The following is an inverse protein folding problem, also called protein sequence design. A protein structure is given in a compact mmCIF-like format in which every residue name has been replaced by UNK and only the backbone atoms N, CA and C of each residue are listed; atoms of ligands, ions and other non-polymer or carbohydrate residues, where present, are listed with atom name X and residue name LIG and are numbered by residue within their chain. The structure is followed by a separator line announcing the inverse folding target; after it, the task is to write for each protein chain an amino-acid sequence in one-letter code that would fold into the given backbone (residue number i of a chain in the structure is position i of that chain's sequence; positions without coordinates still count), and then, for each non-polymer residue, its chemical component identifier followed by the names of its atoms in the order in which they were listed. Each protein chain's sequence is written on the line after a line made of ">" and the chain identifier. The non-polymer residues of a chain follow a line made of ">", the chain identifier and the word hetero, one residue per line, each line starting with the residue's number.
data_IF_033420336339
#
_entry.id   IF_033420336339
#
_cell.length_a   1.000
_cell.length_b   1.000
_cell.length_c   1.000
_cell.angle_alpha   90.00
_cell.angle_beta   90.00
_cell.angle_gamma   90.00
#
_symmetry.space_group_name_H-M   'P 1'
#
loop_
_entity.id
_entity.type
_entity.pdbx_description
1 polymer ?
#
# COMPACT_ATOMS: atom_id res chain seq x y z
N UNK A 1 -3.98 -84.71 24.58
CA UNK A 1 -5.05 -84.98 22.94
C UNK A 1 -5.92 -84.46 22.93
N UNK A 2 -7.05 -84.24 21.30
CA UNK A 2 -7.58 -83.88 20.92
C UNK A 2 -7.20 -83.11 19.95
N UNK A 3 -6.99 -83.39 18.62
CA UNK A 3 -6.96 -82.35 17.19
C UNK A 3 -8.13 -81.62 17.31
N UNK A 4 -8.56 -80.22 16.83
CA UNK A 4 -9.39 -79.57 16.39
C UNK A 4 -9.33 -79.45 14.77
N UNK A 5 -10.28 -79.56 13.72
CA UNK A 5 -10.29 -79.99 12.66
C UNK A 5 -10.82 -78.76 11.86
N UNK A 6 -10.11 -78.12 10.89
CA UNK A 6 -10.46 -76.63 10.28
C UNK A 6 -11.78 -77.21 9.62
N UNK A 7 -12.54 -76.86 9.45
CA UNK A 7 -13.92 -76.94 8.00
C UNK A 7 -13.78 -75.36 8.04
N UNK A 8 -13.65 -75.08 6.57
CA UNK A 8 -14.62 -73.80 6.01
C UNK A 8 -15.44 -73.67 5.30
N UNK A 9 -16.70 -73.24 5.71
CA UNK A 9 -17.93 -72.55 5.20
C UNK A 9 -17.72 -72.67 3.57
N UNK A 10 -18.85 -72.43 2.58
CA UNK A 10 -18.54 -72.45 1.20
C UNK A 10 -19.22 -71.16 1.04
N UNK A 11 -18.74 -70.40 0.26
CA UNK A 11 -19.55 -68.78 -0.01
C UNK A 11 -20.47 -69.36 -1.13
N UNK A 12 -21.89 -69.48 -0.61
CA UNK A 12 -22.91 -68.88 -1.46
C UNK A 12 -22.82 -68.31 -2.56
N UNK A 13 -22.53 -68.44 -4.17
CA UNK A 13 -22.51 -67.66 -4.94
C UNK A 13 -23.73 -67.21 -5.72
N UNK A 14 -24.21 -65.99 -5.87
CA UNK A 14 -24.96 -65.37 -6.47
C UNK A 14 -24.25 -64.44 -7.74
N UNK A 15 -24.45 -65.61 -8.69
CA UNK A 15 -24.11 -65.35 -10.05
C UNK A 15 -24.58 -64.12 -10.79
N UNK A 16 -25.97 -63.70 -10.32
CA UNK A 16 -26.70 -62.60 -11.13
C UNK A 16 -26.17 -61.42 -10.50
N UNK A 17 -25.54 -61.46 -9.36
CA UNK A 17 -24.94 -59.88 -8.90
C UNK A 17 -23.83 -59.20 -9.90
N UNK A 18 -23.07 -60.36 -10.46
CA UNK A 18 -21.82 -60.22 -11.35
C UNK A 18 -21.92 -59.80 -12.83
N UNK A 19 -23.21 -60.38 -12.87
CA UNK A 19 -23.27 -60.46 -14.82
C UNK A 19 -23.86 -59.09 -14.33
N UNK A 20 -24.67 -58.59 -13.74
CA UNK A 20 -25.49 -56.87 -13.93
C UNK A 20 -24.10 -56.14 -13.59
N UNK A 21 -23.12 -56.43 -13.19
CA UNK A 21 -22.24 -55.54 -13.08
C UNK A 21 -21.10 -55.38 -14.61
N UNK A 22 -20.88 -56.86 -14.95
CA UNK A 22 -20.37 -56.92 -16.26
C UNK A 22 -21.10 -56.22 -17.88
N UNK A 23 -22.64 -55.94 -18.04
CA UNK A 23 -23.11 -55.56 -18.94
C UNK A 23 -23.19 -54.25 -18.65
N UNK A 24 -22.80 -53.00 -17.34
CA UNK A 24 -22.89 -51.89 -16.89
C UNK A 24 -22.01 -51.16 -17.73
N UNK A 25 -20.49 -52.01 -17.80
CA UNK A 25 -18.90 -51.38 -17.89
C UNK A 25 -18.81 -51.37 -19.73
N UNK A 26 -19.66 -52.38 -20.28
CA UNK A 26 -19.94 -52.20 -21.58
C UNK A 26 -20.99 -51.51 -22.69
N UNK A 27 -21.10 -50.51 -21.86
CA UNK A 27 -22.03 -49.36 -22.57
C UNK A 27 -21.20 -47.79 -22.35
N UNK A 28 -20.01 -48.22 -21.72
CA UNK A 28 -19.20 -46.50 -21.71
C UNK A 28 -17.82 -46.50 -22.70
N UNK A 29 -17.65 -47.92 -23.78
CA UNK A 29 -16.79 -47.42 -25.01
C UNK A 29 -17.59 -47.83 -26.41
N UNK A 30 -18.25 -47.15 -26.51
CA UNK A 30 -18.55 -46.71 -28.06
C UNK A 30 -19.74 -45.37 -28.42
N UNK A 31 -18.71 -44.73 -28.43
CA UNK A 31 -18.97 -43.46 -29.75
C UNK A 31 -17.77 -42.71 -30.24
N UNK A 32 -17.54 -43.69 -31.43
CA UNK A 32 -16.65 -43.18 -32.68
C UNK A 32 -17.90 -42.03 -33.62
N UNK A 33 -17.71 -40.48 -33.41
CA UNK A 33 -18.17 -40.02 -34.22
C UNK A 33 -16.99 -39.87 -35.35
N UNK A 34 -17.15 -39.84 -36.84
CA UNK A 34 -16.84 -39.46 -38.17
C UNK A 34 -16.34 -38.14 -38.37
N UNK A 35 -15.25 -37.68 -38.97
CA UNK A 35 -14.54 -36.60 -39.40
C UNK A 35 -15.32 -36.05 -40.96
N UNK A 36 -15.73 -34.70 -40.66
CA UNK A 36 -16.28 -34.22 -42.10
C UNK A 36 -15.46 -33.30 -42.27
N UNK A 37 -14.28 -32.83 -42.97
CA UNK A 37 -13.69 -32.24 -43.62
C UNK A 37 -13.68 -30.84 -43.87
N UNK A 38 -13.47 -29.77 -43.60
CA UNK A 38 -13.65 -28.39 -44.47
C UNK A 38 -12.13 -27.63 -44.24
N UNK A 39 -11.70 -26.99 -45.29
CA UNK A 39 -10.95 -26.45 -45.81
C UNK A 39 -10.59 -25.33 -44.56
N UNK A 40 -9.44 -25.11 -43.84
CA UNK A 40 -8.81 -24.02 -43.00
C UNK A 40 -8.00 -23.74 -43.64
N UNK A 41 -8.12 -22.25 -44.20
CA UNK A 41 -7.03 -21.24 -45.25
C UNK A 41 -5.46 -20.99 -43.97
N UNK A 42 -4.68 -21.29 -44.05
CA UNK A 42 -3.47 -21.36 -43.27
C UNK A 42 -3.05 -19.59 -43.31
N UNK A 43 -3.45 -19.10 -42.12
CA UNK A 43 -2.82 -18.03 -41.69
C UNK A 43 -2.14 -18.52 -40.32
N UNK A 44 -1.02 -18.71 -39.97
CA UNK A 44 -0.17 -18.72 -38.68
C UNK A 44 -0.46 -17.48 -37.80
N UNK A 45 -1.46 -17.41 -36.79
CA UNK A 45 -1.06 -16.65 -35.55
C UNK A 45 -0.36 -17.36 -34.46
N UNK A 46 0.69 -16.73 -33.82
CA UNK A 46 1.41 -17.89 -32.66
C UNK A 46 0.33 -17.72 -31.59
N UNK A 47 0.24 -18.31 -31.01
CA UNK A 47 -0.29 -18.67 -29.66
C UNK A 47 0.04 -17.66 -28.74
N UNK A 48 -1.02 -16.93 -27.93
CA UNK A 48 -0.90 -16.04 -26.99
C UNK A 48 -0.57 -16.34 -25.68
N UNK A 49 0.73 -15.64 -25.95
CA UNK A 49 0.93 -15.51 -23.97
C UNK A 49 -0.07 -14.95 -23.22
N UNK A 50 0.09 -15.48 -21.64
CA UNK A 50 -0.95 -14.90 -21.11
C UNK A 50 -0.56 -13.49 -20.85
N UNK A 51 -1.30 -12.61 -20.70
CA UNK A 51 -1.09 -11.19 -20.68
C UNK A 51 -1.19 -10.68 -19.44
N UNK A 52 -0.06 -10.35 -18.54
CA UNK A 52 -0.15 -10.09 -17.10
C UNK A 52 -0.24 -8.92 -17.64
N UNK A 53 -1.73 -8.10 -17.37
CA UNK A 53 -1.30 -6.69 -16.72
C UNK A 53 -1.07 -6.18 -16.17
N UNK A 54 0.61 -5.45 -16.50
CA UNK A 54 0.81 -4.98 -15.70
C UNK A 54 0.31 -3.11 -15.32
N UNK A 55 0.17 -2.79 -13.85
CA UNK A 55 -0.75 -1.91 -13.46
C UNK A 55 0.12 -0.94 -14.08
N UNK A 56 -1.13 0.13 -14.33
CA UNK A 56 -0.86 1.37 -15.43
C UNK A 56 0.59 2.09 -14.25
N UNK A 57 1.61 2.46 -14.58
CA UNK A 57 2.35 3.41 -14.02
C UNK A 57 2.31 4.91 -13.69
N UNK A 58 1.53 5.07 -12.83
CA UNK A 58 1.52 6.05 -12.06
C UNK A 58 2.32 6.47 -10.35
N UNK A 59 3.05 7.62 -10.71
CA UNK A 59 3.82 8.72 -9.73
C UNK A 59 2.99 9.31 -8.78
N UNK A 60 3.22 8.35 -7.61
CA UNK A 60 2.26 8.68 -6.67
C UNK A 60 3.25 9.81 -5.62
N UNK A 61 4.02 10.49 -6.35
CA UNK A 61 4.93 11.62 -5.72
C UNK A 61 5.61 12.50 -6.67
N UNK A 62 4.90 13.46 -7.19
CA UNK A 62 5.37 14.62 -7.91
C UNK A 62 6.23 15.52 -7.41
N UNK A 63 7.66 15.13 -8.16
CA UNK A 63 8.56 15.76 -7.54
C UNK A 63 8.64 17.46 -9.23
N UNK A 64 8.78 18.56 -8.34
CA UNK A 64 9.40 19.90 -9.26
C UNK A 64 10.50 19.49 -9.36
N UNK A 65 11.42 20.04 -9.64
CA UNK A 65 12.98 20.22 -10.39
C UNK A 65 12.77 21.76 -10.22
N UNK A 66 12.90 22.38 -8.94
CA UNK A 66 13.60 24.05 -9.08
C UNK A 66 14.73 24.27 -9.12
N UNK A 67 15.64 25.00 -9.49
CA UNK A 67 17.14 24.97 -9.52
C UNK A 67 17.50 25.28 -8.00
N UNK A 68 18.00 24.75 -6.94
CA UNK A 68 18.60 25.12 -5.89
C UNK A 68 18.83 26.31 -5.57
N UNK A 69 17.79 27.24 -4.83
CA UNK A 69 18.19 28.33 -4.33
C UNK A 69 18.55 27.80 -2.90
N UNK A 70 19.79 27.97 -2.23
CA UNK A 70 20.18 27.51 -0.82
C UNK A 70 18.88 27.40 0.26
N UNK A 71 18.13 26.84 0.35
CA UNK A 71 17.59 26.77 1.71
C UNK A 71 17.84 25.28 2.21
N UNK A 72 18.34 25.34 3.51
CA UNK A 72 19.03 23.97 4.48
C UNK A 72 17.32 23.15 4.60
N UNK A 73 17.38 21.84 4.01
CA UNK A 73 15.79 21.33 4.34
C UNK A 73 15.31 21.02 5.75
N UNK A 74 14.79 21.73 6.29
CA UNK A 74 14.78 21.37 7.50
C UNK A 74 13.61 20.20 8.20
N UNK A 75 14.59 19.53 9.14
CA UNK A 75 14.24 18.28 9.87
C UNK A 75 12.81 18.08 9.58
N UNK A 76 12.26 17.12 9.59
CA UNK A 76 10.30 16.54 9.80
C UNK A 76 11.02 15.40 10.52
N UNK A 77 10.45 15.82 11.90
CA UNK A 77 10.98 14.38 12.86
C UNK A 77 9.15 14.37 13.53
N UNK A 78 9.11 12.52 13.30
CA UNK A 78 8.19 12.29 13.96
C UNK A 78 8.31 12.21 15.32
N UNK A 79 7.61 13.01 16.51
CA UNK A 79 7.35 12.88 17.90
C UNK A 79 7.37 11.99 18.29
N UNK A 80 7.96 11.29 19.23
CA UNK A 80 8.14 9.83 20.13
C UNK A 80 8.05 10.31 21.22
N UNK A 81 7.93 11.23 21.69
CA UNK A 81 7.79 11.78 23.20
C UNK A 81 6.58 11.95 23.52
N UNK A 82 6.05 11.79 25.00
CA UNK A 82 4.32 12.13 25.36
C UNK A 82 4.27 13.52 26.08
N UNK A 83 5.39 14.04 26.05
CA UNK A 83 5.01 15.63 26.65
C UNK A 83 5.32 16.55 26.16
N UNK A 84 5.17 17.36 25.10
CA UNK A 84 4.56 18.47 24.78
C UNK A 84 3.82 18.23 23.13
N UNK A 85 2.54 17.64 23.29
CA UNK A 85 1.38 17.77 22.77
C UNK A 85 0.69 18.70 23.18
N UNK A 86 0.90 19.58 22.15
CA UNK A 86 0.22 21.12 22.08
C UNK A 86 -1.31 20.43 21.71
N UNK A 87 -2.10 20.85 22.76
CA UNK A 87 -3.65 20.60 22.51
C UNK A 87 -3.90 22.06 21.45
N UNK A 88 -3.94 21.53 20.47
CA UNK A 88 -4.95 22.34 19.26
C UNK A 88 -6.25 22.23 19.63
N UNK A 89 -7.02 23.48 20.02
CA UNK A 89 -8.34 23.68 19.91
C UNK A 89 -9.08 24.43 18.80
N UNK A 90 -10.17 23.90 18.40
CA UNK A 90 -10.51 24.75 17.15
C UNK A 90 -11.46 25.52 17.78
N UNK A 91 -11.25 26.67 17.09
CA UNK A 91 -11.94 28.01 17.52
C UNK A 91 -13.58 27.63 17.37
N UNK A 92 -14.35 26.87 16.71
CA UNK A 92 -16.06 26.20 16.57
C UNK A 92 -16.53 27.83 15.96
N UNK A 93 -15.98 28.61 14.87
CA UNK A 93 -16.43 29.06 13.78
C UNK A 93 -17.93 29.01 12.81
N UNK A 94 -17.28 27.46 12.67
CA UNK A 94 -18.42 27.03 11.75
C UNK A 94 -19.51 25.86 12.24
N UNK A 95 -20.77 25.73 11.62
CA UNK A 95 -21.47 25.00 12.28
C UNK A 95 -21.09 23.95 11.35
N UNK A 96 -21.83 22.69 12.14
CA UNK A 96 -21.59 21.82 11.56
C UNK A 96 -23.16 20.94 12.18
N UNK A 97 -23.15 19.69 11.20
CA UNK A 97 -25.05 18.90 11.30
C UNK A 97 -24.73 18.77 12.74
N UNK A 98 -25.98 18.70 13.70
CA UNK A 98 -25.78 17.90 15.28
C UNK A 98 -26.39 16.75 14.70
N UNK A 99 -27.75 16.37 13.91
CA UNK A 99 -28.67 15.15 13.70
C UNK A 99 -27.70 14.14 13.11
N UNK A 100 -26.62 14.59 11.63
CA UNK A 100 -25.97 12.98 11.37
C UNK A 100 -24.53 13.81 11.15
N UNK A 101 -23.89 12.62 10.52
CA UNK A 101 -22.39 12.96 10.38
C UNK A 101 -22.27 12.97 8.91
N UNK A 102 -21.89 14.28 8.70
CA UNK A 102 -21.77 14.36 7.03
C UNK A 102 -20.26 14.03 6.37
N UNK A 103 -20.18 13.29 4.85
CA UNK A 103 -18.70 12.98 4.58
C UNK A 103 -19.26 13.57 3.12
N UNK A 104 -18.08 14.28 2.85
CA UNK A 104 -17.72 14.94 1.28
C UNK A 104 -16.95 13.92 0.65
N UNK A 105 -16.78 12.63 -0.61
CA UNK A 105 -16.00 12.31 -1.26
C UNK A 105 -15.75 12.98 -2.29
N UNK A 106 -14.02 13.61 -2.38
CA UNK A 106 -13.81 14.00 -3.54
C UNK A 106 -13.12 13.01 -4.34
N UNK A 107 -13.86 12.44 -5.08
CA UNK A 107 -13.11 10.92 -5.84
C UNK A 107 -12.57 11.24 -7.36
N UNK A 108 -11.43 10.79 -7.81
CA UNK A 108 -11.32 11.16 -9.47
C UNK A 108 -12.05 10.12 -10.05
N UNK A 109 -13.19 10.31 -10.07
CA UNK A 109 -13.56 8.92 -10.98
C UNK A 109 -13.12 9.48 -12.80
N UNK A 110 -13.31 10.54 -13.62
CA UNK A 110 -12.33 10.94 -14.22
C UNK A 110 -13.92 10.21 -15.34
N UNK A 111 -15.41 11.21 -15.00
CA UNK A 111 -16.25 10.13 -15.60
C UNK A 111 -16.58 11.90 -17.19
N UNK A 112 -15.80 12.67 -17.30
CA UNK A 112 -15.13 13.15 -18.37
C UNK A 112 -14.85 12.30 -19.44
N UNK A 113 -13.65 11.28 -19.54
CA UNK A 113 -12.99 10.91 -20.02
C UNK A 113 -13.24 9.23 -20.02
N UNK A 114 -14.49 9.05 -19.83
CA UNK A 114 -15.16 7.70 -20.35
C UNK A 114 -15.90 7.58 -21.40
N UNK A 115 -15.15 6.81 -22.29
CA UNK A 115 -16.53 6.42 -23.72
C UNK A 115 -17.61 5.83 -23.55
N UNK A 116 -18.33 6.86 -23.53
CA UNK A 116 -20.03 6.58 -23.16
C UNK A 116 -21.08 5.61 -24.28
N UNK A 117 -19.80 5.68 -25.40
CA UNK A 117 -20.59 4.56 -26.45
C UNK A 117 -19.99 3.19 -25.91
N UNK A 118 -19.24 3.09 -25.46
CA UNK A 118 -18.72 1.24 -25.46
C UNK A 118 -19.38 0.97 -23.98
N UNK A 119 -19.55 1.98 -22.97
CA UNK A 119 -20.43 1.31 -21.39
C UNK A 119 -19.21 0.98 -20.80
N UNK A 120 -17.87 1.49 -21.21
CA UNK A 120 -16.56 1.10 -20.41
C UNK A 120 -16.13 2.06 -19.68
N UNK A 121 -15.81 1.68 -18.49
CA UNK A 121 -15.11 2.68 -17.33
C UNK A 121 -13.33 3.10 -17.91
N UNK A 122 -13.29 3.86 -17.76
CA UNK A 122 -11.85 4.50 -18.28
C UNK A 122 -10.80 3.17 -17.72
N UNK A 123 -9.64 2.70 -17.19
CA UNK A 123 -8.73 1.66 -16.38
C UNK A 123 -8.34 2.53 -15.49
N UNK A 124 -7.66 3.93 -15.50
CA UNK A 124 -7.06 4.88 -14.73
C UNK A 124 -8.08 5.03 -13.69
N UNK A 125 -9.59 5.18 -13.98
CA UNK A 125 -11.11 5.27 -13.04
C UNK A 125 -11.12 4.22 -12.17
N UNK A 126 -10.71 3.01 -12.71
CA UNK A 126 -10.96 1.67 -12.42
C UNK A 126 -10.51 1.36 -10.76
N UNK A 127 -9.34 1.95 -10.26
CA UNK A 127 -9.14 2.06 -9.03
C UNK A 127 -9.84 2.76 -8.10
N UNK A 128 -10.61 3.85 -8.18
CA UNK A 128 -11.53 4.80 -7.54
C UNK A 128 -12.47 4.55 -7.84
N UNK A 129 -13.30 4.00 -8.73
CA UNK A 129 -14.65 2.97 -8.34
C UNK A 129 -14.36 2.04 -7.42
N UNK A 130 -13.24 1.12 -7.56
CA UNK A 130 -13.37 -0.15 -6.22
C UNK A 130 -12.84 0.65 -5.43
N UNK A 131 -12.47 1.35 -4.99
CA UNK A 131 -12.09 2.73 -3.41
C UNK A 131 -13.72 2.90 -3.01
N UNK A 132 -14.39 3.61 -3.98
CA UNK A 132 -15.59 3.75 -3.65
C UNK A 132 -16.59 2.84 -3.22
N UNK A 133 -16.46 1.65 -3.77
CA UNK A 133 -17.09 0.37 -3.76
C UNK A 133 -16.53 -0.14 -2.13
N UNK A 134 -15.57 -0.10 -2.12
CA UNK A 134 -14.73 -0.44 -0.47
C UNK A 134 -15.78 0.49 0.69
N UNK A 135 -15.37 2.02 0.32
CA UNK A 135 -16.87 3.02 1.01
C UNK A 135 -17.30 2.45 1.84
N UNK A 136 -18.42 1.62 0.03
CA UNK A 136 -20.30 1.55 0.27
C UNK A 136 -20.23 0.41 1.29
N UNK A 137 -19.00 -0.31 1.20
CA UNK A 137 -19.00 -1.72 1.88
C UNK A 137 -19.23 -1.81 3.54
N UNK A 138 -18.64 -0.73 3.78
CA UNK A 138 -18.03 -0.06 4.68
C UNK A 138 -19.62 0.74 5.79
N UNK A 139 -20.06 1.52 4.59
CA UNK A 139 -21.32 2.32 5.08
C UNK A 139 -22.28 1.28 5.52
N UNK A 140 -22.76 0.34 4.39
CA UNK A 140 -23.52 -0.44 4.67
C UNK A 140 -23.29 -1.63 6.17
N UNK A 141 -21.87 -1.48 6.37
CA UNK A 141 -21.50 -2.53 7.53
C UNK A 141 -21.90 -1.94 8.95
N UNK A 142 -21.80 -0.54 8.73
CA UNK A 142 -21.71 0.51 9.69
C UNK A 142 -23.20 0.91 9.97
N UNK A 143 -24.37 0.81 8.88
CA UNK A 143 -25.41 1.08 9.13
C UNK A 143 -26.52 0.71 10.02
N UNK A 144 -25.78 -0.25 10.47
CA UNK A 144 -26.41 -1.76 11.31
C UNK A 144 -25.98 -1.58 12.46
N UNK A 145 -25.16 -0.49 12.74
CA UNK A 145 -24.37 -0.66 14.17
C UNK A 145 -25.35 0.33 14.36
N UNK A 146 -25.40 0.66 16.18
CA UNK A 146 -25.63 1.97 16.94
C UNK A 146 -24.77 2.97 16.05
N UNK A 147 -26.02 4.56 16.32
CA UNK A 147 -24.68 5.84 16.27
C UNK A 147 -25.48 6.83 15.27
N UNK A 148 -24.65 8.01 15.12
CA UNK A 148 -25.62 8.74 14.29
C UNK A 148 -25.70 8.40 13.06
N UNK A 149 -26.39 9.02 12.25
CA UNK A 149 -26.79 8.45 10.42
C UNK A 149 -25.66 9.27 9.85
N UNK A 150 -25.15 8.37 9.03
CA UNK A 150 -24.38 9.22 8.07
C UNK A 150 -24.89 9.64 6.72
N UNK A 151 -24.21 10.29 6.38
CA UNK A 151 -24.45 10.76 5.04
C UNK A 151 -23.50 11.63 3.99
N UNK A 152 -23.29 10.64 3.04
CA UNK A 152 -21.87 10.97 2.19
C UNK A 152 -21.96 11.62 0.66
N UNK A 153 -21.92 12.52 0.83
CA UNK A 153 -21.63 13.73 -0.70
C UNK A 153 -20.58 13.21 -1.72
N UNK A 154 -20.76 12.48 -2.88
CA UNK A 154 -20.14 12.15 -3.71
C UNK A 154 -19.27 12.85 -5.24
N UNK A 155 -18.40 13.47 -5.04
CA UNK A 155 -18.16 14.17 -6.29
C UNK A 155 -17.53 13.68 -7.28
N UNK A 156 -17.06 13.97 -8.37
CA UNK A 156 -15.79 13.43 -9.57
C UNK A 156 -15.06 15.12 -9.10
N UNK A 157 -13.91 14.74 -9.20
CA UNK A 157 -12.89 15.77 -8.94
C UNK A 157 -11.25 15.18 -9.46
N UNK A 158 -11.11 15.98 -10.72
CA UNK A 158 -10.10 16.06 -10.99
C UNK A 158 -9.04 17.33 -11.36
N UNK A 159 -9.62 18.32 -10.69
CA UNK A 159 -9.44 19.52 -10.40
C UNK A 159 -9.68 20.61 -9.70
N UNK A 160 -8.77 21.74 -9.42
CA UNK A 160 -9.48 22.53 -8.51
C UNK A 160 -10.66 23.51 -8.71
N UNK A 161 -11.17 23.42 -9.88
CA UNK A 161 -12.45 24.28 -10.13
C UNK A 161 -13.69 23.38 -9.70
N UNK A 162 -13.68 22.32 -10.25
CA UNK A 162 -14.37 20.91 -9.52
C UNK A 162 -14.61 20.93 -8.06
N UNK A 163 -13.26 20.94 -7.83
CA UNK A 163 -13.13 20.83 -5.76
C UNK A 163 -13.57 21.97 -5.22
N UNK A 164 -13.68 23.39 -5.89
CA UNK A 164 -14.30 24.49 -5.70
C UNK A 164 -15.92 24.26 -5.78
N UNK A 165 -16.31 23.69 -7.08
CA UNK A 165 -17.61 23.92 -7.17
C UNK A 165 -18.60 23.47 -5.96
N UNK A 166 -17.78 21.45 -5.91
CA UNK A 166 -18.18 21.03 -4.63
C UNK A 166 -18.64 21.56 -3.27
N UNK A 167 -17.18 22.29 -3.21
CA UNK A 167 -17.03 22.58 -1.76
C UNK A 167 -17.91 24.52 -1.81
N UNK A 168 -18.46 25.12 -2.60
CA UNK A 168 -19.20 26.11 -2.95
C UNK A 168 -20.85 25.75 -2.05
N UNK A 169 -21.16 24.50 -1.76
CA UNK A 169 -22.35 23.74 -1.00
C UNK A 169 -22.60 23.92 -0.12
N UNK A 170 -21.18 23.77 0.92
CA UNK A 170 -20.73 23.68 2.03
C UNK A 170 -20.10 24.87 3.09
N UNK A 171 -20.28 26.24 2.09
CA UNK A 171 -19.80 27.52 2.74
C UNK A 171 -20.95 27.76 4.21
N UNK A 172 -21.74 27.61 4.56
CA UNK A 172 -22.40 27.96 5.47
C UNK A 172 -22.33 26.56 6.52
N UNK A 173 -22.20 25.63 6.20
CA UNK A 173 -22.51 24.10 6.86
C UNK A 173 -21.30 23.46 6.74
N UNK A 174 -19.99 23.80 7.45
CA UNK A 174 -19.43 22.42 7.00
C UNK A 174 -18.84 21.16 7.04
N UNK A 175 -18.75 20.39 6.61
CA UNK A 175 -19.14 18.85 6.38
C UNK A 175 -18.32 18.21 7.91
N UNK A 176 -18.62 17.00 8.74
CA UNK A 176 -17.22 16.41 9.30
C UNK A 176 -16.24 16.40 8.59
N UNK A 177 -16.13 15.66 7.47
CA UNK A 177 -15.13 15.13 6.99
C UNK A 177 -15.15 15.40 5.42
N UNK A 178 -13.76 15.44 4.82
CA UNK A 178 -13.74 15.66 3.47
C UNK A 178 -12.75 14.29 2.93
N UNK A 179 -12.98 13.35 2.22
CA UNK A 179 -11.61 12.22 1.49
C UNK A 179 -11.24 12.92 0.12
N UNK A 180 -10.49 13.01 0.19
CA UNK A 180 -9.59 13.33 -1.28
C UNK A 180 -9.74 14.71 -1.40
N UNK A 181 -9.33 15.52 -3.03
CA UNK A 181 -9.27 14.54 -3.83
C UNK A 181 -7.88 13.96 -4.07
N UNK A 182 -7.35 13.52 -4.94
CA UNK A 182 -6.11 12.77 -5.74
C UNK A 182 -5.17 13.72 -6.41
N UNK A 183 -5.48 14.70 -6.88
CA UNK A 183 -4.57 15.79 -7.69
C UNK A 183 -4.19 17.04 -6.80
N UNK A 184 -2.88 16.71 -7.02
CA UNK A 184 -1.94 17.61 -5.98
C UNK A 184 -2.65 19.03 -5.39
N UNK A 185 -2.31 20.07 -6.74
CA UNK A 185 -3.27 20.92 -6.85
C UNK A 185 -4.37 21.15 -6.52
N UNK A 186 -5.18 20.64 -6.68
CA UNK A 186 -6.69 20.46 -6.07
C UNK A 186 -6.81 20.14 -4.63
N UNK A 187 -5.71 18.80 -4.40
CA UNK A 187 -5.58 18.44 -2.64
C UNK A 187 -5.26 19.51 -1.79
N UNK A 188 -4.21 20.50 -2.39
CA UNK A 188 -3.55 21.81 -1.60
C UNK A 188 -5.00 22.73 -1.75
N UNK A 189 -5.44 22.92 -2.50
CA UNK A 189 -6.66 24.01 -2.51
C UNK A 189 -8.12 23.39 -1.36
N UNK A 190 -8.34 21.95 -1.30
CA UNK A 190 -8.91 21.42 -0.58
C UNK A 190 -8.34 21.68 1.18
N UNK A 191 -7.32 21.24 1.32
CA UNK A 191 -6.65 21.71 2.49
C UNK A 191 -6.59 23.06 3.26
N UNK A 192 -6.05 24.21 2.29
CA UNK A 192 -6.19 25.17 2.61
C UNK A 192 -8.36 25.78 3.11
N UNK A 193 -8.82 24.90 2.01
CA UNK A 193 -10.50 24.92 2.81
C UNK A 193 -11.04 24.70 3.75
N UNK A 194 -10.59 22.97 3.80
CA UNK A 194 -10.43 22.53 5.46
C UNK A 194 -9.40 22.77 6.21
N UNK A 195 -8.51 23.75 6.45
CA UNK A 195 -7.95 24.64 7.51
C UNK A 195 -9.01 25.67 7.95
N UNK A 196 -9.07 26.70 6.99
CA UNK A 196 -10.53 27.43 6.83
C UNK A 196 -11.82 27.43 7.88
N UNK A 197 -12.41 26.15 7.03
CA UNK A 197 -13.58 25.69 7.40
C UNK A 197 -13.29 24.59 8.84
N UNK A 198 -12.88 23.93 9.08
CA UNK A 198 -12.38 23.51 10.78
C UNK A 198 -13.02 22.34 10.48
N UNK A 199 -12.37 21.68 8.96
CA UNK A 199 -12.98 20.29 8.53
C UNK A 199 -11.96 19.23 8.55
N UNK A 200 -11.78 18.24 9.04
CA UNK A 200 -10.93 16.72 8.94
C UNK A 200 -11.14 16.33 7.36
N UNK A 201 -9.89 17.02 6.50
CA UNK A 201 -9.39 16.56 5.68
C UNK A 201 -8.72 15.30 5.53
N UNK A 202 -8.91 13.72 5.11
CA UNK A 202 -8.57 12.55 5.15
C UNK A 202 -8.07 12.44 3.45
N UNK A 203 -6.40 12.83 3.15
CA UNK A 203 -6.06 11.99 1.84
C UNK A 203 -5.28 10.81 2.22
N UNK A 204 -6.06 9.71 1.25
CA UNK A 204 -6.12 8.13 0.91
C UNK A 204 -5.00 8.31 0.11
N UNK A 205 -4.40 8.96 -1.10
CA UNK A 205 -3.47 8.82 -1.92
C UNK A 205 -2.62 9.34 -2.47
N UNK A 206 -2.43 10.75 -1.79
CA UNK A 206 -1.21 11.33 -1.66
C UNK A 206 -0.15 11.22 -0.61
N UNK A 207 0.65 11.15 -0.87
CA UNK A 207 1.88 11.41 0.53
C UNK A 207 3.02 12.21 0.52
N UNK A 208 2.73 13.55 0.93
CA UNK A 208 3.92 14.78 0.65
C UNK A 208 3.69 15.42 1.91
N UNK A 209 4.75 15.93 2.51
CA UNK A 209 4.82 16.92 2.89
C UNK A 209 4.19 18.67 2.73
N UNK A 210 4.67 18.50 1.13
CA UNK A 210 4.72 19.94 0.33
C UNK A 210 2.67 20.05 0.01
N UNK A 211 2.05 19.80 0.49
CA UNK A 211 0.49 19.98 0.38
C UNK A 211 -0.03 21.00 1.25
N UNK A 212 0.45 21.27 2.77
CA UNK A 212 0.11 21.89 3.54
C UNK A 212 1.26 22.27 4.54
N UNK A 213 0.69 23.41 5.42
CA UNK A 213 1.54 23.64 6.08
C UNK A 213 1.01 24.03 7.52
N UNK A 214 1.04 23.76 8.83
CA UNK A 214 0.47 24.04 9.58
C UNK A 214 -0.91 23.70 10.05
N UNK A 215 -1.36 22.79 9.42
CA UNK A 215 -2.87 22.28 9.13
C UNK A 215 -3.21 20.96 9.68
N UNK A 216 -3.81 21.53 11.36
CA UNK A 216 -4.26 20.49 12.07
C UNK A 216 -4.93 19.51 11.60
N UNK A 217 -5.92 19.81 10.61
CA UNK A 217 -7.21 19.07 10.15
C UNK A 217 -6.99 18.27 8.90
N UNK A 218 -5.20 18.25 8.28
CA UNK A 218 -4.78 17.93 7.52
C UNK A 218 -4.96 15.91 8.12
N UNK A 219 -5.33 14.99 7.83
CA UNK A 219 -4.53 13.87 8.32
C UNK A 219 -4.15 13.06 6.35
N UNK A 220 -3.59 12.35 6.75
CA UNK A 220 -2.56 11.34 5.55
C UNK A 220 -2.64 10.52 6.01
N UNK A 221 -3.31 9.29 4.98
CA UNK A 221 -3.44 7.67 5.39
C UNK A 221 -2.23 7.38 5.40
N UNK A 222 -1.80 7.51 4.23
CA UNK A 222 -0.25 6.70 4.06
C UNK A 222 0.69 7.35 4.86
N UNK A 223 1.89 6.47 4.68
CA UNK A 223 3.23 6.62 5.86
C UNK A 223 3.73 7.38 4.64
N UNK A 224 4.35 8.48 5.56
CA UNK A 224 5.69 8.94 4.52
C UNK A 224 6.45 8.84 4.54
N UNK A 225 7.80 9.06 3.49
CA UNK A 225 9.33 8.88 3.53
C UNK A 225 9.96 8.40 4.29
N UNK A 226 10.07 9.42 5.36
CA UNK A 226 10.29 9.41 7.09
C UNK A 226 9.78 8.35 7.82
N UNK A 227 8.72 7.85 8.15
CA UNK A 227 8.32 6.90 8.64
C UNK A 227 9.28 5.18 8.30
N UNK A 228 9.18 5.56 6.71
CA UNK A 228 9.60 4.09 5.90
C UNK A 228 11.46 4.24 6.37
N UNK A 229 12.10 5.48 6.18
CA UNK A 229 13.73 5.15 6.31
C UNK A 229 13.95 5.27 7.84
N UNK A 230 13.21 5.95 8.89
CA UNK A 230 12.92 5.58 10.38
C UNK A 230 13.07 3.87 10.21
N UNK A 231 11.64 3.38 10.05
CA UNK A 231 11.55 1.81 10.09
C UNK A 231 13.11 0.99 9.88
N UNK A 232 13.14 1.73 8.71
CA UNK A 232 14.31 0.48 7.56
C UNK A 232 15.75 0.66 9.02
N UNK A 233 15.68 2.28 8.83
CA UNK A 233 17.17 2.29 10.00
C UNK A 233 17.12 1.25 11.27
N UNK A 234 15.83 1.72 12.05
CA UNK A 234 15.23 0.74 13.52
C UNK A 234 15.66 -0.53 13.27
N UNK A 235 15.08 -1.12 12.35
CA UNK A 235 14.63 -3.14 12.00
C UNK A 235 16.22 -3.24 11.93
N UNK A 236 17.12 -2.29 10.78
CA UNK A 236 18.16 -3.09 10.65
C UNK A 236 19.11 -2.78 11.43
N UNK A 237 19.29 -1.89 12.46
CA UNK A 237 20.22 -1.76 13.74
C UNK A 237 19.75 -2.76 14.85
N UNK A 238 18.38 -3.04 14.84
CA UNK A 238 18.02 -3.85 15.70
C UNK A 238 18.78 -5.20 15.35
N UNK A 239 18.69 -5.55 14.40
CA UNK A 239 19.45 -7.01 14.21
C UNK A 239 20.66 -6.84 13.88
N UNK A 240 21.55 -6.39 13.46
CA UNK A 240 23.14 -5.93 12.41
C UNK A 240 23.84 -5.12 13.77
N UNK A 241 24.92 -5.67 13.66
CA UNK A 241 25.90 -4.68 13.82
C UNK A 241 25.85 -3.45 12.52
N UNK A 242 26.25 -1.80 13.58
CA UNK A 242 25.84 -1.02 12.34
C UNK A 242 27.21 -0.98 11.54
N UNK A 243 28.04 -1.49 11.94
CA UNK A 243 29.76 -1.76 10.90
C UNK A 243 29.06 -2.25 10.11
N UNK A 244 27.97 -3.38 9.71
CA UNK A 244 27.70 -4.29 8.82
C UNK A 244 26.72 -4.01 7.80
N UNK A 245 26.14 -2.52 8.39
CA UNK A 245 25.20 -1.80 6.98
C UNK A 245 25.65 -0.74 6.53
N UNK A 246 25.38 -0.75 5.25
CA UNK A 246 26.11 0.28 4.30
C UNK A 246 24.35 1.04 3.48
N UNK A 247 24.55 2.33 3.54
CA UNK A 247 23.50 2.65 2.73
C UNK A 247 24.27 3.15 1.01
N UNK A 248 23.39 2.91 0.84
CA UNK A 248 23.25 2.96 -1.28
C UNK A 248 23.14 4.33 -1.90
N UNK A 249 23.55 5.35 -2.00
CA UNK A 249 23.53 6.22 -3.12
C UNK A 249 23.62 6.38 -3.98
N UNK A 250 23.00 7.18 -5.49
CA UNK A 250 23.28 7.48 -6.48
C UNK A 250 23.98 8.74 -6.64
N UNK A 251 24.06 9.62 -5.92
CA UNK A 251 25.32 10.56 -5.91
C UNK A 251 25.02 11.54 -4.19
N UNK A 252 25.60 12.25 -4.27
CA UNK A 252 25.24 13.04 -2.97
C UNK A 252 24.29 14.45 -3.16
N UNK A 253 23.80 14.69 -4.15
CA UNK A 253 22.66 15.54 -3.95
C UNK A 253 21.32 14.31 -3.68
N UNK A 254 21.74 13.57 -3.94
CA UNK A 254 20.88 12.26 -3.96
C UNK A 254 20.80 11.48 -2.51
N UNK A 255 21.90 11.44 -1.62
CA UNK A 255 22.04 11.39 -0.20
C UNK A 255 20.76 11.72 0.75
N UNK A 256 20.89 10.09 1.58
CA UNK A 256 19.75 10.44 2.51
C UNK A 256 20.29 9.64 3.54
N UNK A 257 21.56 9.98 3.75
CA UNK A 257 22.56 10.11 4.97
C UNK A 257 22.08 10.41 6.28
N UNK A 258 21.11 11.77 5.95
CA UNK A 258 21.04 12.56 7.10
C UNK A 258 19.75 11.99 7.77
N UNK A 259 19.09 10.78 7.20
CA UNK A 259 18.14 10.16 7.49
C UNK A 259 18.32 8.68 8.09
N UNK A 260 19.41 8.19 8.18
CA UNK A 260 19.91 7.21 8.34
C UNK A 260 21.02 7.10 9.76
N UNK A 261 21.53 8.67 9.82
CA UNK A 261 22.89 8.78 10.64
C UNK A 261 22.28 10.85 11.30
N UNK A 262 21.57 10.79 12.25
CA UNK A 262 20.85 12.09 12.78
C UNK A 262 22.28 12.07 14.16
N UNK A 263 21.62 13.54 14.39
CA UNK A 263 23.05 14.26 15.81
C UNK A 263 22.69 13.22 16.92
N UNK A 264 21.59 13.04 17.72
CA UNK A 264 20.94 12.72 18.38
C UNK A 264 20.90 11.40 18.66
N UNK A 265 20.71 10.14 17.97
CA UNK A 265 20.21 8.88 18.43
C UNK A 265 20.65 7.98 17.38
N UNK A 266 21.03 8.41 16.17
CA UNK A 266 21.88 7.47 15.30
C UNK A 266 23.14 7.93 14.62
N UNK A 267 24.19 7.05 14.38
CA UNK A 267 25.71 7.17 14.26
C UNK A 267 26.37 6.02 13.48
N UNK A 268 26.71 6.02 12.65
CA UNK A 268 28.11 5.67 12.28
C UNK A 268 28.00 4.27 10.95
N UNK A 269 26.45 4.27 10.48
CA UNK A 269 25.93 3.64 8.95
C UNK A 269 27.04 5.25 8.00
N UNK A 270 27.58 3.85 7.37
CA UNK A 270 28.62 4.52 5.85
C UNK A 270 27.78 3.87 4.82
N UNK A 271 28.03 5.79 4.14
CA UNK A 271 27.23 5.85 2.75
C UNK A 271 28.02 5.32 1.81
N UNK A 272 27.50 4.64 0.42
CA UNK A 272 28.53 4.49 -0.57
C UNK A 272 27.47 5.17 -1.70
N UNK A 273 28.48 5.84 -2.29
CA UNK A 273 27.91 6.38 -3.69
C UNK A 273 28.50 5.72 -4.48
N UNK A 274 27.78 5.30 -5.64
CA UNK A 274 27.87 4.34 -6.70
C UNK A 274 26.50 4.59 -7.76
N UNK A 275 27.42 4.81 -8.94
CA UNK A 275 26.57 5.68 -9.97
C UNK A 275 26.32 4.59 -11.18
N UNK A 276 24.80 4.73 -11.45
CA UNK A 276 24.23 3.74 -11.92
C UNK A 276 25.11 2.92 -13.00
N UNK A 277 25.99 4.29 -14.13
CA UNK A 277 26.61 3.14 -15.35
C UNK A 277 27.55 2.67 -14.84
N UNK A 278 28.56 2.53 -13.60
CA UNK A 278 28.85 1.93 -13.22
C UNK A 278 28.71 0.75 -12.49
N UNK A 279 27.39 0.22 -12.13
CA UNK A 279 26.46 -1.05 -11.94
C UNK A 279 26.10 -1.23 -13.27
N UNK A 280 25.92 -0.50 -14.39
CA UNK A 280 25.36 -1.28 -15.71
C UNK A 280 26.26 -1.87 -16.12
N UNK A 281 27.63 -1.33 -16.33
CA UNK A 281 28.63 -1.55 -17.81
C UNK A 281 29.74 -1.81 -16.95
N UNK A 282 30.27 -1.09 -15.75
CA UNK A 282 31.22 -1.48 -15.21
C UNK A 282 31.74 -3.16 -15.16
N UNK A 283 33.37 -2.98 -15.43
CA UNK A 283 33.78 -4.81 -15.33
C UNK A 283 34.62 -4.83 -13.80
N UNK A 284 35.05 -3.71 -13.05
CA UNK A 284 34.81 -4.04 -11.77
C UNK A 284 34.22 -4.54 -10.94
N UNK A 285 34.28 -5.58 -9.92
CA UNK A 285 33.80 -5.66 -8.78
C UNK A 285 33.37 -4.48 -8.10
N UNK A 286 32.11 -4.45 -7.34
CA UNK A 286 31.64 -3.33 -6.67
C UNK A 286 31.14 -3.43 -5.55
N UNK A 287 30.13 -4.84 -5.32
CA UNK A 287 30.16 -5.56 -4.22
C UNK A 287 31.02 -6.22 -3.44
N UNK A 288 31.88 -6.80 -4.28
CA UNK A 288 32.74 -7.75 -3.08
C UNK A 288 33.63 -6.69 -2.38
N UNK A 289 34.25 -5.73 -2.62
CA UNK A 289 35.45 -5.10 -1.70
C UNK A 289 34.22 -4.66 -0.73
N UNK A 290 32.95 -4.20 -0.59
CA UNK A 290 32.04 -3.96 0.46
C UNK A 290 31.47 -5.39 1.67
N UNK A 291 32.07 -6.50 0.83
CA UNK A 291 31.61 -7.96 1.29
C UNK A 291 32.39 -8.18 3.00
N UNK A 292 31.15 -8.23 4.42
CA UNK A 292 31.74 -7.94 5.73
C UNK A 292 32.41 -9.54 5.72
N UNK A 293 33.33 -9.87 6.34
CA UNK A 293 34.29 -11.07 6.35
C UNK A 293 33.26 -11.64 8.23
N UNK A 294 33.00 -10.96 9.04
CA UNK A 294 31.52 -11.51 10.25
C UNK A 294 30.55 -11.14 9.78
N UNK A 295 29.45 -11.98 10.03
CA UNK A 295 28.10 -12.24 10.03
C UNK A 295 27.63 -11.70 8.49
N UNK A 296 26.41 -11.28 8.00
CA UNK A 296 25.77 -10.57 6.85
C UNK A 296 26.42 -9.37 6.38
N UNK A 297 26.80 -9.19 5.59
CA UNK A 297 26.70 -7.26 4.50
C UNK A 297 25.08 -6.92 4.75
N UNK A 298 25.03 -5.79 5.28
CA UNK A 298 23.60 -5.22 5.10
C UNK A 298 23.23 -4.07 4.17
N UNK A 299 22.59 -4.10 2.55
CA UNK A 299 22.61 -2.83 1.85
C UNK A 299 21.18 -2.23 2.56
N UNK A 300 20.86 -1.03 2.19
CA UNK A 300 20.44 -0.05 2.11
C UNK A 300 19.52 1.01 1.37
N UNK A 301 18.95 0.17 0.10
CA UNK A 301 18.16 1.43 -0.64
C UNK A 301 17.45 1.87 -0.90
N UNK A 302 17.26 3.38 -0.11
CA UNK A 302 16.40 4.25 0.26
C UNK A 302 15.60 4.97 -1.29
N UNK A 303 15.58 3.58 -2.01
CA UNK A 303 14.29 4.58 -3.14
C UNK A 303 13.49 3.95 -3.67
N UNK A 304 12.45 4.88 -3.68
CA UNK A 304 11.32 4.35 -3.61
C UNK A 304 10.47 5.43 -4.89
N UNK A 305 10.97 5.97 -5.87
CA UNK A 305 10.26 5.90 -7.18
C UNK A 305 10.93 5.13 -8.53
N UNK A 306 9.72 4.93 -9.53
CA UNK A 306 9.70 4.06 -10.51
C UNK A 306 10.79 4.86 -11.55
N UNK A 307 11.82 6.03 -11.49
CA UNK A 307 12.73 6.39 -11.81
C UNK A 307 14.01 5.83 -11.72
N UNK A 308 14.04 4.66 -10.58
CA UNK A 308 15.13 4.06 -9.77
C UNK A 308 15.01 3.00 -10.10
N UNK A 309 14.05 2.40 -11.24
CA UNK A 309 13.96 0.60 -11.50
C UNK A 309 15.37 0.03 -11.69
N UNK A 310 15.42 0.84 -13.07
CA UNK A 310 17.19 0.25 -13.75
C UNK A 310 18.48 0.55 -12.45
N UNK A 311 18.37 1.15 -11.87
CA UNK A 311 19.49 1.51 -10.90
C UNK A 311 19.15 0.06 -10.06
N UNK A 312 18.08 -0.05 -9.36
CA UNK A 312 17.72 -0.86 -9.07
C UNK A 312 17.80 -2.72 -9.11
N UNK A 313 17.62 -2.54 -10.52
CA UNK A 313 17.87 -4.10 -11.35
C UNK A 313 18.86 -4.16 -11.31
N UNK A 314 19.82 -3.07 -11.86
CA UNK A 314 21.72 -3.35 -11.86
C UNK A 314 21.83 -3.82 -10.34
N UNK A 315 21.81 -2.78 -9.55
CA UNK A 315 22.66 -3.05 -8.08
C UNK A 315 21.86 -4.63 -7.62
N UNK A 316 20.50 -5.26 -8.33
CA UNK A 316 20.72 -6.65 -7.35
C UNK A 316 21.13 -7.60 -8.25
N UNK A 317 21.24 -7.44 -9.64
CA UNK A 317 21.54 -8.16 -10.72
C UNK A 317 23.34 -8.17 -10.38
N UNK A 318 24.34 -7.02 -9.30
CA UNK A 318 25.43 -7.18 -9.77
C UNK A 318 25.57 -7.62 -8.31
N UNK A 319 24.50 -7.78 -7.04
CA UNK A 319 24.54 -8.50 -5.85
C UNK A 319 24.59 -9.93 -5.96
N UNK A 320 24.19 -10.30 -7.14
CA UNK A 320 23.80 -11.67 -7.41
C UNK A 320 24.74 -12.12 -7.68
N UNK A 321 25.31 -11.71 -8.78
CA UNK A 321 26.62 -12.13 -9.50
C UNK A 321 28.15 -12.02 -8.51
N UNK A 322 27.92 -10.93 -7.84
CA UNK A 322 29.13 -10.87 -6.96
C UNK A 322 29.22 -11.47 -5.62
N UNK A 323 27.73 -11.89 -4.97
CA UNK A 323 27.92 -12.62 -3.82
C UNK A 323 28.50 -13.85 -4.06
N UNK A 324 29.51 -14.02 -3.04
CA UNK A 324 30.38 -14.85 -3.15
C UNK A 324 29.47 -16.13 -1.90
N UNK A 325 30.03 -16.75 -1.00
CA UNK A 325 29.54 -17.80 -0.04
C UNK A 325 28.94 -16.71 1.07
N UNK A 326 29.38 -15.44 0.88
CA UNK A 326 28.28 -14.58 1.90
C UNK A 326 27.34 -14.24 2.15
N UNK A 327 26.82 -13.81 2.97
CA UNK A 327 25.15 -13.38 3.40
C UNK A 327 24.79 -11.85 3.03
N UNK A 328 24.23 -11.93 2.04
CA UNK A 328 23.41 -10.31 1.40
C UNK A 328 22.39 -10.40 2.14
N UNK A 329 22.22 -8.83 2.80
CA UNK A 329 20.74 -8.74 2.95
C UNK A 329 20.57 -7.35 2.42
N UNK A 330 19.59 -7.30 1.48
CA UNK A 330 18.80 -5.86 0.89
C UNK A 330 17.76 -5.30 1.68
N UNK A 331 17.48 -4.27 2.21
CA UNK A 331 16.50 -3.08 2.39
C UNK A 331 16.30 -2.26 0.99
N UNK A 332 14.64 -2.16 0.85
CA UNK A 332 14.47 -1.57 0.17
C UNK A 332 12.98 -0.54 0.30
N UNK A 333 12.40 -0.17 -0.43
CA UNK A 333 11.37 0.36 -0.33
C UNK A 333 9.74 0.02 -1.23
N UNK A 334 8.89 0.44 -0.40
CA UNK A 334 7.35 -0.42 -0.65
C UNK A 334 7.30 0.16 -2.78
N UNK A 335 7.76 0.86 -2.96
CA UNK A 335 7.21 1.26 -4.14
C UNK A 335 8.09 0.03 -5.44
N UNK A 336 9.11 -1.38 -4.43
CA UNK A 336 9.55 -1.87 -5.39
C UNK A 336 8.93 -2.95 -5.83
N UNK A 337 7.43 -3.25 -4.98
CA UNK A 337 6.47 -4.28 -5.37
C UNK A 337 5.58 -3.88 -6.85
N UNK A 338 6.42 -2.27 -7.20
CA UNK A 338 5.31 -2.08 -7.99
C UNK A 338 6.03 -2.00 -9.75
N UNK A 339 7.22 -2.57 -9.17
CA UNK A 339 8.38 -2.38 -10.23
C UNK A 339 8.37 -3.69 -11.54
N UNK A 340 8.91 -3.72 -12.30
CA UNK A 340 9.40 -5.00 -13.19
C UNK A 340 9.26 -6.04 -12.70
N UNK A 341 9.01 -7.33 -13.56
CA UNK A 341 8.88 -8.63 -13.06
C UNK A 341 10.20 -9.10 -12.54
N UNK A 342 11.24 -8.82 -13.07
CA UNK A 342 12.65 -8.98 -12.79
C UNK A 342 12.66 -8.40 -11.49
N UNK A 343 12.77 -7.28 -11.07
CA UNK A 343 12.92 -6.95 -9.60
C UNK A 343 12.05 -7.87 -8.54
N UNK A 344 10.98 -8.05 -8.94
CA UNK A 344 10.07 -9.35 -8.48
C UNK A 344 10.68 -10.22 -7.83
N UNK A 345 11.34 -11.26 -8.89
CA UNK A 345 11.50 -12.35 -8.91
C UNK A 345 13.46 -12.40 -8.00
N UNK A 346 14.10 -11.25 -8.32
CA UNK A 346 15.32 -11.03 -6.91
C UNK A 346 14.41 -11.17 -5.97
N UNK A 347 13.64 -10.58 -5.48
CA UNK A 347 12.80 -9.85 -4.19
C UNK A 347 12.17 -11.67 -3.97
N UNK A 348 11.70 -11.98 -4.35
CA UNK A 348 11.57 -13.52 -4.23
C UNK A 348 12.26 -14.69 -3.68
N UNK A 349 13.39 -14.49 -4.22
CA UNK A 349 14.46 -15.42 -4.35
C UNK A 349 15.85 -15.19 -3.01
N UNK A 350 15.74 -13.74 -2.88
CA UNK A 350 17.20 -13.19 -2.16
C UNK A 350 16.30 -12.69 -0.91
N UNK A 351 17.22 -12.35 -0.18
CA UNK A 351 16.60 -11.80 0.93
C UNK A 351 16.72 -10.18 1.24
N UNK A 352 15.53 -9.89 0.42
CA UNK A 352 15.04 -8.41 0.41
C UNK A 352 14.20 -8.52 1.24
N UNK A 353 14.57 -7.40 2.12
CA UNK A 353 13.48 -6.67 3.13
C UNK A 353 12.74 -5.37 2.58
N UNK A 354 11.10 -4.98 2.38
CA UNK A 354 10.66 -3.45 2.15
C UNK A 354 9.97 -3.54 3.01
N UNK A 355 10.23 -2.00 2.92
CA UNK A 355 9.24 -1.07 4.33
C UNK A 355 7.95 -0.88 3.60
N UNK A 356 6.70 -1.35 3.95
CA UNK A 356 6.00 -0.99 3.46
C UNK A 356 4.52 -0.79 4.41
N UNK A 357 3.86 0.04 3.98
CA UNK A 357 2.26 0.82 4.85
C UNK A 357 1.38 -0.22 5.07
N UNK A 358 1.00 -0.83 3.48
CA UNK A 358 -0.17 -1.23 3.74
C UNK A 358 0.29 -2.88 3.38
N UNK A 359 -0.20 -3.88 4.32
CA UNK A 359 0.14 -5.01 4.43
C UNK A 359 -0.62 -6.16 5.20
N UNK A 360 -1.39 -6.97 4.08
CA UNK A 360 -2.45 -7.85 4.54
C UNK A 360 -1.99 -9.62 4.98
N UNK A 361 -3.04 -10.27 6.00
CA UNK A 361 -2.50 -11.62 5.43
C UNK A 361 -3.45 -12.17 4.31
N UNK A 362 -3.56 -12.66 3.46
CA UNK A 362 -4.23 -13.21 2.13
C UNK A 362 -5.08 -14.65 2.90
N UNK A 363 -4.37 -14.94 4.05
CA UNK A 363 -5.26 -16.35 4.63
C UNK A 363 -6.24 -15.53 5.78
N UNK A 364 -6.58 -14.13 6.72
CA UNK A 364 -7.45 -13.50 7.31
C UNK A 364 -8.80 -14.02 6.30
N UNK A 365 -9.53 -14.44 7.45
CA UNK A 365 -11.00 -14.59 7.97
C UNK A 365 -12.34 -13.65 7.42
N UNK A 366 -11.17 -12.36 7.85
CA UNK A 366 -12.62 -10.92 7.75
C UNK A 366 -12.40 -10.68 6.16
N UNK A 367 -11.07 -10.60 5.72
CA UNK A 367 -10.50 -10.28 4.29
C UNK A 367 -11.48 -11.53 3.63
N UNK A 368 -11.27 -12.75 3.50
CA UNK A 368 -12.10 -13.67 2.96
C UNK A 368 -13.24 -13.62 2.57
N UNK A 369 -14.18 -13.02 4.03
CA UNK A 369 -15.38 -12.69 3.83
C UNK A 369 -15.89 -11.35 3.63
N UNK A 370 -14.90 -10.36 3.55
CA UNK A 370 -15.42 -9.23 2.61
C UNK A 370 -15.06 -9.22 1.31
N UNK A 371 -14.40 -9.70 0.61
CA UNK A 371 -13.95 -10.61 -0.96
C UNK A 371 -14.98 -11.14 -1.15
N UNK A 372 -16.01 -12.33 -0.18
CA UNK A 372 -17.09 -12.60 -1.06
C UNK A 372 -18.33 -11.60 -0.52
N UNK A 373 -18.41 -10.87 0.69
CA UNK A 373 -20.04 -9.62 0.39
C UNK A 373 -19.04 -8.72 -0.89
N UNK A 374 -18.41 -8.46 -0.98
CA UNK A 374 -17.85 -7.58 -2.29
C UNK A 374 -18.44 -8.26 -3.40
N UNK A 375 -18.11 -9.35 -3.71
CA UNK A 375 -18.46 -10.53 -5.11
C UNK A 375 -19.93 -10.54 -5.07
N UNK A 376 -20.65 -11.14 -4.18
CA UNK A 376 -22.06 -11.29 -3.91
C UNK A 376 -22.64 -9.74 -3.95
N UNK A 377 -22.24 -8.66 -3.72
CA UNK A 377 -22.97 -7.36 -4.20
C UNK A 377 -22.56 -6.95 -5.58
N UNK A 378 -20.91 -6.66 -5.84
CA UNK A 378 -20.47 -6.27 -6.90
C UNK A 378 -20.64 -7.58 -8.57
N UNK A 379 -20.47 -8.16 -8.50
CA UNK A 379 -19.97 -9.71 -9.20
C UNK A 379 -18.83 -9.29 -9.89
N UNK A 380 -18.18 -8.94 -8.96
CA UNK A 380 -16.55 -8.60 -9.59
C UNK A 380 -15.79 -8.64 -8.06
N UNK A 381 -14.27 -9.31 -8.00
CA UNK A 381 -12.94 -9.23 -7.51
C UNK A 381 -12.82 -8.25 -7.13
N UNK A 382 -12.88 -8.02 -5.45
CA UNK A 382 -12.29 -6.59 -5.03
C UNK A 382 -11.02 -6.29 -4.92
N UNK A 383 -10.61 -5.19 -6.02
CA UNK A 383 -8.73 -4.97 -5.94
C UNK A 383 -8.33 -3.99 -4.55
N UNK A 384 -6.93 -4.17 -4.29
CA UNK A 384 -6.53 -3.57 -3.03
C UNK A 384 -6.97 -2.32 -2.64
N UNK A 385 -7.45 -1.22 -3.66
CA UNK A 385 -8.28 -0.35 -3.46
C UNK A 385 -9.67 -0.12 -3.15
N UNK A 386 -10.48 -1.41 -3.24
CA UNK A 386 -11.19 -1.55 -2.59
C UNK A 386 -11.27 -1.32 -0.56
N UNK A 387 -10.58 -2.27 -0.62
CA UNK A 387 -9.73 -2.77 0.92
C UNK A 387 -9.63 -1.46 1.36
N UNK A 388 -8.85 -0.50 1.06
CA UNK A 388 -8.15 0.32 1.15
C UNK A 388 -9.46 1.84 1.84
N UNK A 389 -10.51 1.51 0.50
CA UNK A 389 -11.61 2.40 0.75
C UNK A 389 -12.13 1.94 1.72
N UNK A 390 -12.81 0.41 2.07
CA UNK A 390 -13.51 0.06 2.85
C UNK A 390 -12.99 0.38 4.52
N UNK A 391 -11.22 0.16 4.48
CA UNK A 391 -10.91 0.39 6.06
C UNK A 391 -10.46 2.56 6.18
N UNK A 392 -10.92 3.09 5.47
CA UNK A 392 -10.59 4.10 5.45
C UNK A 392 -11.99 4.97 5.54
N UNK A 393 -12.82 4.38 5.15
CA UNK A 393 -13.94 5.20 5.94
C UNK A 393 -14.75 4.43 6.92
N UNK A 394 -14.36 3.12 7.35
CA UNK A 394 -14.49 2.38 8.79
C UNK A 394 -13.91 3.42 9.80
N UNK A 395 -12.17 3.39 9.54
CA UNK A 395 -11.71 4.91 10.25
C UNK A 395 -12.01 6.17 10.55
N UNK A 396 -12.99 6.59 9.39
CA UNK A 396 -13.24 8.01 9.17
C UNK A 396 -14.71 7.77 10.25
N UNK A 397 -15.53 7.10 10.24
CA UNK A 397 -17.09 6.77 10.41
C UNK A 397 -16.53 6.25 12.21
N UNK A 398 -16.49 5.49 12.53
CA UNK A 398 -15.81 4.61 14.23
C UNK A 398 -14.90 6.20 14.61
N UNK A 399 -14.07 6.76 14.54
CA UNK A 399 -13.59 7.82 15.37
C UNK A 399 -14.72 9.29 14.93
N UNK A 400 -15.54 9.60 13.95
CA UNK A 400 -16.43 10.58 14.16
C UNK A 400 -17.58 10.57 14.96
N UNK A 401 -18.12 8.77 15.15
CA UNK A 401 -18.89 8.26 16.29
C UNK A 401 -18.55 8.27 17.35
N UNK A 402 -16.96 8.15 17.56
CA UNK A 402 -16.48 8.08 19.45
C UNK A 402 -15.90 9.10 19.35
N UNK A 403 -15.60 9.98 19.14
CA UNK A 403 -14.82 10.85 19.67
C UNK A 403 -15.18 12.82 19.04
N UNK A 404 -15.83 12.70 17.72
CA UNK A 404 -16.51 13.57 17.16
C UNK A 404 -15.80 14.33 16.05
N UNK A 405 -16.55 15.47 15.36
CA UNK A 405 -15.83 15.96 14.13
C UNK A 405 -13.68 15.99 14.59
N UNK A 406 -13.25 16.61 15.76
CA UNK A 406 -11.98 16.37 16.25
C UNK A 406 -10.94 15.02 16.72
N UNK A 407 -11.26 14.43 16.18
CA UNK A 407 -11.07 13.41 16.43
C UNK A 407 -9.17 12.93 16.58
N UNK A 408 -8.74 13.99 16.02
CA UNK A 408 -7.84 13.97 15.02
C UNK A 408 -6.52 14.79 16.47
N UNK A 409 -7.64 15.60 17.38
CA UNK A 409 -6.84 16.16 18.41
C UNK A 409 -6.97 15.21 19.89
N UNK A 410 -7.32 14.12 19.29
CA UNK A 410 -7.93 12.79 20.86
C UNK A 410 -6.50 11.97 20.94
N UNK A 411 -6.40 11.46 21.79
CA UNK A 411 -5.17 10.48 21.88
C UNK A 411 -5.85 9.22 21.61
N UNK A 412 -6.02 8.91 19.89
CA UNK A 412 -6.09 7.80 19.57
C UNK A 412 -5.14 6.41 20.37
N UNK A 413 -6.06 5.18 20.07
CA UNK A 413 -5.05 4.38 20.11
C UNK A 413 -4.15 4.12 19.25
N UNK A 414 -3.31 3.59 19.58
CA UNK A 414 -1.91 2.77 18.25
C UNK A 414 -2.38 1.69 17.77
N UNK A 415 -2.24 1.65 16.72
CA UNK A 415 -2.61 0.22 15.86
C UNK A 415 -3.94 -0.33 15.64
N UNK A 416 -4.82 0.99 15.18
CA UNK A 416 -6.02 0.79 14.62
C UNK A 416 -6.25 -0.50 13.65
N UNK A 417 -6.80 -1.27 13.93
CA UNK A 417 -6.65 -2.53 12.66
C UNK A 417 -7.88 -2.48 11.69
N UNK A 418 -7.82 -2.44 10.54
CA UNK A 418 -9.26 -3.02 10.42
C UNK A 418 -8.71 -4.48 9.14
N UNK A 419 -8.90 -4.51 7.68
CA UNK A 419 -8.97 -5.29 6.89
C UNK A 419 -7.08 -5.32 6.27
N UNK A 420 -6.74 -4.41 6.00
CA UNK A 420 -5.50 -4.26 5.33
C UNK A 420 -4.52 -3.26 5.74
N UNK A 421 -5.26 -2.06 6.44
CA UNK A 421 -4.39 -0.77 7.01
C UNK A 421 -4.64 -0.78 8.36
N UNK A 422 -3.48 -0.45 8.73
CA UNK A 422 -3.19 -0.25 10.24
C UNK A 422 -2.99 1.42 10.03
N UNK A 423 -3.93 1.93 11.12
CA UNK A 423 -3.50 3.23 11.06
C UNK A 423 -3.04 3.74 12.79
N UNK A 424 -2.03 3.96 12.44
CA UNK A 424 -1.39 4.65 13.72
C UNK A 424 -1.18 6.02 13.59
N UNK A 425 -2.08 7.09 13.20
CA UNK A 425 -2.00 8.52 13.24
C UNK A 425 -1.50 8.75 14.12
N UNK A 426 -0.20 10.26 13.60
CA UNK A 426 1.06 10.57 14.13
C UNK A 426 0.93 12.00 13.88
N UNK A 427 0.74 13.05 14.76
CA UNK A 427 1.71 14.83 14.30
C UNK A 427 3.07 14.28 13.94
N UNK A 428 2.99 15.14 12.69
CA UNK A 428 4.08 15.68 12.40
C UNK A 428 4.83 17.20 12.65
N UNK A 429 5.25 17.31 13.71
CA UNK A 429 6.07 19.09 13.68
C UNK A 429 6.90 18.85 12.64
N UNK A 430 7.45 20.51 12.71
CA UNK A 430 8.65 21.22 12.31
C UNK A 430 9.30 22.03 13.11
N UNK A 431 10.63 22.23 13.18
CA UNK A 431 11.26 23.54 14.67
C UNK A 431 11.50 24.36 13.32
N UNK A 432 10.90 25.71 13.70
CA UNK A 432 10.74 26.91 12.71
C UNK A 432 12.12 27.49 12.91
N UNK A 433 12.67 27.82 14.22
CA UNK A 433 13.85 27.99 14.91
C UNK A 433 14.75 27.10 15.38
N UNK A 434 15.77 27.37 15.31
CA UNK A 434 16.50 26.70 16.18
C UNK A 434 16.30 26.87 17.69
N UNK A 435 15.94 25.57 18.34
CA UNK A 435 15.90 25.91 19.53
C UNK A 435 14.45 26.22 19.92
N UNK A 436 13.51 26.78 19.12
CA UNK A 436 12.06 26.96 19.13
C UNK A 436 11.56 26.02 19.37
N UNK A 437 10.00 26.04 19.22
CA UNK A 437 9.04 24.67 19.89
C UNK A 437 8.22 24.41 18.57
N UNK A 438 8.38 23.19 18.58
CA UNK A 438 7.75 22.29 17.47
C UNK A 438 6.35 22.77 17.06
N UNK A 439 6.31 23.14 15.83
CA UNK A 439 5.29 23.54 15.26
C UNK A 439 4.21 22.51 14.75
N UNK A 440 3.23 21.72 14.92
CA UNK A 440 1.98 21.34 14.40
C UNK A 440 1.94 21.30 12.97
N UNK A 441 2.41 20.59 11.78
CA UNK A 441 2.02 20.51 10.40
C UNK A 441 1.14 20.03 9.70
N UNK A 442 0.92 18.60 10.31
CA UNK A 442 -0.58 18.15 10.00
C UNK A 442 -0.28 16.30 10.37
N UNK A 443 -1.57 15.79 10.14
CA UNK A 443 -1.07 13.63 10.99
C UNK A 443 -1.06 13.32 9.86
N UNK A 444 -0.10 12.30 10.34
CA UNK A 444 0.13 11.07 9.12
C UNK A 444 0.33 9.86 9.83
N UNK A 445 -0.26 8.67 8.98
CA UNK A 445 -0.22 7.04 9.30
C UNK A 445 1.28 6.93 9.51
N UNK A 446 1.97 6.69 10.51
CA UNK A 446 3.73 6.68 11.03
C UNK A 446 3.10 4.54 10.87
N UNK A 447 2.36 3.99 10.64
CA UNK A 447 2.54 2.43 10.71
C UNK A 447 3.33 2.19 9.55
N UNK A 448 4.29 1.54 9.36
CA UNK A 448 5.06 0.51 8.58
C UNK A 448 5.67 -0.61 9.32
N UNK A 449 5.37 -1.62 8.63
CA UNK A 449 6.47 -2.87 8.41
C UNK A 449 7.79 -3.60 7.86
N UNK A 450 8.40 -4.02 8.02
CA UNK A 450 9.75 -4.97 7.33
C UNK A 450 8.90 -6.23 7.40
N UNK A 451 9.14 -6.37 5.79
CA UNK A 451 8.55 -7.80 4.82
C UNK A 451 9.34 -8.08 4.30
N UNK A 452 9.43 -9.54 4.30
CA UNK A 452 9.96 -10.29 2.88
C UNK A 452 9.17 -11.02 1.51
N UNK A 453 9.42 -10.82 0.84
CA UNK A 453 8.54 -11.52 -0.13
C UNK A 453 9.06 -13.08 -0.80
N UNK A 454 8.47 -13.79 -0.03
CA UNK A 454 8.84 -15.43 -0.45
C UNK A 454 7.44 -16.23 -0.73
N UNK A 455 8.05 -16.80 -2.40
CA UNK A 455 6.83 -17.65 -3.13
C UNK A 455 5.62 -16.82 -3.21
N UNK A 456 5.62 -15.38 -3.35
CA UNK A 456 4.47 -14.39 -3.46
C UNK A 456 3.88 -14.29 -2.79
N UNK A 457 4.34 -14.64 -1.62
CA UNK A 457 4.09 -14.11 0.17
C UNK A 457 4.62 -13.45 0.69
N UNK A 458 4.03 -12.65 1.29
CA UNK A 458 4.71 -11.46 2.56
C UNK A 458 4.45 -12.15 3.52
N UNK A 459 5.93 -11.92 4.51
CA UNK A 459 6.35 -12.73 5.61
C UNK A 459 6.77 -11.12 5.99
N UNK A 460 5.76 -11.30 7.42
CA UNK A 460 6.82 -10.34 8.17
C UNK A 460 8.16 -9.89 8.85
N UNK A 461 8.66 -9.57 9.10
CA UNK A 461 10.10 -9.65 9.67
C UNK A 461 10.44 -8.91 11.13
N UNK A 462 9.95 -9.62 12.08
CA UNK A 462 9.72 -8.99 13.37
C UNK A 462 11.40 -8.62 13.79
#
# INVERSE_FOLDING_TARGET
>A
MILAASHRQPLNGNKRLLIFFLFFSLLFFSQCATRKSIPVNTQKNPPAKPTSEKPVKIDTVVWKNEPAKKAETPVVTPSTNKSDEVVYKPTGKYKKEIDQLRIVALVPFKTSGNDTSTSRINSASTRYVHFYAGMNMAIDELSREAGKKVVIDVYDCESVEEAAVSLANYSNMAPHIIIGPQKVEALKYVATWSKDHETTLISPWVSSPSITEENPYYIQTKAGLSAHYQNINEHARAKYPTENIILISKSIDESKLKNFNDSNKYKDIVEKIIKENDLATGVDPIITPMLKETGPTVFILPMASSKDENYIYHFLRRVVSEKTNKEIIVYGMYKWLEMKADIIDYMNVYKIRLSISNYFDQDNQNIKSFKKRYFDKYREFPSQDALEGYDVMKYSIRNLRAHGSDFQFKNLPPHISYLETMFDIKPIHKLITPGGAPVLQYYENAYVKIVELRNNRYRIVE
#
